data_IF_935777521142
#
_entry.id   IF_935777521142
#
_cell.length_a   1.000
_cell.length_b   1.000
_cell.length_c   1.000
_cell.angle_alpha   90.00
_cell.angle_beta   90.00
_cell.angle_gamma   90.00
#
_symmetry.space_group_name_H-M   'P 1'
#
loop_
_entity.id
_entity.type
_entity.pdbx_description
1 polymer ?
#
# COMPACT_ATOMS: atom_id res chain seq x y z
N UNK A 1 -14.78 25.20 0.38
CA UNK A 1 -15.03 23.60 0.43
C UNK A 1 -13.92 22.70 0.67
N UNK A 2 -13.47 22.38 1.67
CA UNK A 2 -12.27 21.77 2.27
C UNK A 2 -11.89 20.71 2.02
N UNK A 3 -11.16 20.97 0.84
CA UNK A 3 -9.91 19.25 0.35
C UNK A 3 -10.06 18.71 1.97
N UNK A 4 -11.20 17.34 1.66
CA UNK A 4 -10.74 16.37 2.53
C UNK A 4 -9.28 15.70 2.18
N UNK A 5 -8.32 15.73 2.67
CA UNK A 5 -7.05 14.82 2.59
C UNK A 5 -7.62 13.50 1.45
N UNK A 6 -6.75 13.59 0.71
CA UNK A 6 -7.58 12.17 -0.71
C UNK A 6 -6.71 11.33 0.24
N UNK A 7 -5.68 11.22 0.93
CA UNK A 7 -4.68 10.15 1.47
C UNK A 7 -6.21 9.56 2.78
N UNK A 8 -6.68 10.64 3.60
CA UNK A 8 -7.91 10.10 4.28
C UNK A 8 -8.64 9.25 3.28
N UNK A 9 -9.16 9.21 2.61
CA UNK A 9 -10.50 9.09 1.41
C UNK A 9 -10.06 7.61 0.89
N UNK A 10 -8.85 7.92 1.09
CA UNK A 10 -8.26 6.67 0.35
C UNK A 10 -8.46 5.18 1.32
N UNK A 11 -7.88 5.93 2.24
CA UNK A 11 -8.24 4.53 3.71
C UNK A 11 -9.70 4.21 3.95
N UNK A 12 -10.19 4.39 3.99
CA UNK A 12 -11.76 4.60 3.57
C UNK A 12 -11.93 3.87 2.40
N UNK A 13 -12.01 4.10 1.25
CA UNK A 13 -12.17 3.73 -0.07
C UNK A 13 -11.36 2.04 0.07
N UNK A 14 -10.28 1.77 0.74
CA UNK A 14 -9.68 0.65 0.91
C UNK A 14 -10.20 -0.91 1.43
N UNK A 15 -10.88 -0.17 2.78
CA UNK A 15 -11.43 -1.27 3.08
C UNK A 15 -12.80 -1.51 2.48
N UNK A 16 -13.53 -0.79 1.64
CA UNK A 16 -14.41 -1.28 1.02
C UNK A 16 -14.39 -2.23 -0.35
N UNK A 17 -12.59 -1.37 -0.88
CA UNK A 17 -12.51 -2.55 -2.47
C UNK A 17 -12.24 -4.06 -1.78
N UNK A 18 -11.15 -3.71 -0.76
CA UNK A 18 -10.84 -5.08 -0.28
C UNK A 18 -12.11 -5.93 0.12
N UNK A 19 -13.15 -5.51 0.48
CA UNK A 19 -14.07 -6.22 0.74
C UNK A 19 -14.88 -6.88 -0.42
N UNK A 20 -15.11 -5.55 -1.49
CA UNK A 20 -15.42 -6.11 -3.01
C UNK A 20 -14.34 -7.17 -3.64
N UNK A 21 -13.04 -6.85 -3.60
CA UNK A 21 -12.29 -8.04 -4.06
C UNK A 21 -12.74 -9.43 -3.08
N UNK A 22 -12.79 -9.68 -1.99
CA UNK A 22 -13.05 -10.56 -1.48
C UNK A 22 -14.03 -11.59 -2.08
N UNK A 23 -15.18 -10.83 -1.59
CA UNK A 23 -16.40 -11.39 -2.54
C UNK A 23 -16.43 -11.80 -3.92
N UNK A 24 -15.72 -11.07 -4.88
CA UNK A 24 -15.07 -11.32 -6.19
C UNK A 24 -14.44 -13.39 -6.30
N UNK A 25 -13.29 -13.00 -5.30
CA UNK A 25 -12.34 -14.01 -4.54
C UNK A 25 -13.27 -15.39 -4.58
N UNK A 26 -13.94 -15.00 -3.09
CA UNK A 26 -14.69 -15.93 -2.58
C UNK A 26 -15.87 -16.40 -3.61
N UNK A 27 -16.75 -15.81 -3.73
CA UNK A 27 -17.96 -16.39 -4.18
C UNK A 27 -18.77 -15.70 -5.40
N UNK A 28 -17.79 -14.66 -5.76
CA UNK A 28 -18.25 -13.58 -7.64
C UNK A 28 -18.88 -12.87 -7.22
N UNK A 29 -19.46 -11.78 -7.68
CA UNK A 29 -20.01 -11.01 -7.44
C UNK A 29 -21.08 -10.90 -8.84
N UNK A 30 -22.07 -10.80 -8.43
CA UNK A 30 -23.49 -10.46 -9.41
C UNK A 30 -24.81 -9.91 -8.85
N UNK A 31 -25.53 -9.44 -9.79
CA UNK A 31 -26.20 -8.37 -9.41
C UNK A 31 -27.56 -8.65 -8.11
N UNK A 32 -27.65 -10.15 -7.79
CA UNK A 32 -28.60 -10.60 -6.93
C UNK A 32 -27.70 -10.69 -5.20
N UNK A 33 -26.17 -10.92 -5.32
CA UNK A 33 -25.52 -10.62 -4.19
C UNK A 33 -24.56 -9.05 -3.79
N UNK A 34 -25.39 -7.96 -4.97
CA UNK A 34 -24.90 -6.88 -4.13
C UNK A 34 -25.86 -6.61 -3.81
N UNK A 35 -26.32 -6.18 -2.40
CA UNK A 35 -27.25 -5.90 -1.31
C UNK A 35 -27.92 -4.71 -1.35
N UNK A 36 -27.76 -4.21 -2.37
CA UNK A 36 -28.30 -2.45 -2.40
C UNK A 36 -28.74 -1.59 -3.45
N UNK A 37 -28.27 -1.82 -4.49
CA UNK A 37 -29.00 -1.21 -5.74
C UNK A 37 -28.24 -1.42 -7.11
N UNK A 38 -28.54 -1.53 -8.41
CA UNK A 38 -27.79 -1.58 -9.75
C UNK A 38 -27.07 -0.97 -9.94
N UNK A 39 -27.28 0.52 -9.46
CA UNK A 39 -26.14 1.32 -8.82
C UNK A 39 -25.10 1.58 -8.01
N UNK A 40 -25.11 0.57 -6.76
CA UNK A 40 -24.41 0.00 -6.29
C UNK A 40 -23.83 -1.24 -7.15
N UNK A 41 -23.80 -2.48 -7.50
CA UNK A 41 -23.22 -3.58 -8.35
C UNK A 41 -22.38 -2.72 -9.56
N UNK A 42 -23.04 -1.69 -10.21
CA UNK A 42 -22.00 -1.30 -11.06
C UNK A 42 -20.99 -0.10 -10.57
N UNK A 43 -20.93 0.29 -9.72
CA UNK A 43 -19.68 0.68 -8.81
C UNK A 43 -18.90 0.06 -8.42
N UNK A 44 -19.32 -1.20 -7.58
CA UNK A 44 -17.96 -2.56 -7.52
C UNK A 44 -17.65 -3.00 -8.50
N UNK A 45 -18.74 -3.28 -9.69
CA UNK A 45 -17.60 -3.69 -10.71
C UNK A 45 -16.17 -2.53 -11.15
N UNK A 46 -16.91 -1.60 -11.77
CA UNK A 46 -16.30 -0.32 -11.82
C UNK A 46 -15.03 -0.05 -11.05
N UNK A 47 -15.26 -0.61 -10.24
CA UNK A 47 -13.85 -0.13 -9.21
C UNK A 47 -12.90 -1.39 -9.21
N UNK A 48 -13.58 -2.45 -9.07
CA UNK A 48 -12.18 -3.60 -9.00
C UNK A 48 -11.28 -3.66 -10.40
N UNK A 49 -12.61 -2.92 -11.49
CA UNK A 49 -11.34 -3.01 -13.26
C UNK A 49 -10.84 -1.75 -13.12
N UNK A 50 -10.70 -0.70 -12.28
CA UNK A 50 -9.83 0.28 -12.24
C UNK A 50 -8.42 -0.14 -11.29
N UNK A 51 -8.68 -1.81 -10.98
CA UNK A 51 -7.55 -1.82 -9.94
C UNK A 51 -7.03 -3.57 -10.26
N UNK A 52 -7.79 -4.23 -11.05
CA UNK A 52 -7.23 -5.60 -11.81
C UNK A 52 -7.74 -5.27 -13.01
N UNK A 53 -6.26 -6.24 -13.59
CA UNK A 53 -6.48 -6.44 -15.16
C UNK A 53 -7.25 -6.94 -15.66
N UNK A 54 -7.60 -6.52 -17.02
CA UNK A 54 -8.83 -7.35 -17.19
C UNK A 54 -9.06 -9.06 -17.31
N UNK A 55 -7.58 -9.27 -17.79
CA UNK A 55 -7.30 -10.69 -17.85
C UNK A 55 -7.38 -11.27 -16.82
N UNK A 56 -7.09 -10.85 -15.44
CA UNK A 56 -7.75 -11.48 -14.00
C UNK A 56 -9.10 -11.53 -13.94
N UNK A 57 -10.19 -11.33 -14.86
CA UNK A 57 -11.26 -11.15 -14.80
C UNK A 57 -12.38 -11.58 -15.60
N UNK A 58 -13.36 -13.02 -15.19
CA UNK A 58 -13.88 -13.98 -15.51
C UNK A 58 -15.15 -13.63 -15.36
N UNK A 59 -16.13 -13.70 -16.41
CA UNK A 59 -17.81 -14.10 -16.32
C UNK A 59 -18.30 -15.49 -16.29
N UNK A 60 -18.39 -15.93 -15.78
CA UNK A 60 -19.72 -16.97 -15.63
C UNK A 60 -21.09 -16.93 -15.54
N UNK A 61 -21.37 -18.05 -16.38
CA UNK A 61 -23.44 -17.78 -16.20
C UNK A 61 -23.58 -19.25 -15.23
N UNK A 62 -24.11 -19.10 -14.07
CA UNK A 62 -24.65 -20.05 -13.40
C UNK A 62 -25.92 -19.58 -13.21
N UNK A 63 -26.75 -21.18 -13.74
CA UNK A 63 -28.11 -20.41 -13.41
C UNK A 63 -28.87 -19.61 -14.41
N UNK A 64 -28.54 -18.69 -15.57
CA UNK A 64 -29.01 -17.95 -16.17
C UNK A 64 -28.45 -16.24 -15.45
N UNK A 65 -27.91 -16.81 -14.48
CA UNK A 65 -27.15 -15.40 -13.84
C UNK A 65 -25.74 -15.13 -14.13
N UNK A 66 -25.12 -13.96 -14.21
CA UNK A 66 -23.86 -13.43 -14.29
C UNK A 66 -23.29 -13.34 -13.38
N UNK A 67 -21.87 -14.04 -12.88
CA UNK A 67 -20.89 -14.01 -11.84
C UNK A 67 -19.72 -12.99 -12.33
N UNK A 68 -19.33 -12.26 -12.01
CA UNK A 68 -18.14 -11.41 -12.11
C UNK A 68 -17.00 -12.35 -11.03
N UNK A 69 -15.98 -12.97 -11.32
CA UNK A 69 -15.15 -13.61 -10.84
C UNK A 69 -13.74 -13.27 -11.24
N UNK A 70 -12.68 -13.45 -10.29
CA UNK A 70 -11.38 -13.73 -10.47
C UNK A 70 -10.85 -15.12 -11.33
N UNK A 71 -10.16 -14.51 -12.44
CA UNK A 71 -9.43 -16.11 -12.94
C UNK A 71 -8.20 -16.00 -11.98
N UNK A 72 -8.28 -17.61 -11.77
CA UNK A 72 -6.53 -18.19 -10.72
C UNK A 72 -6.50 -19.44 -11.52
N UNK A 73 -5.50 -19.65 -11.77
CA UNK A 73 -4.97 -20.70 -12.81
C UNK A 73 -4.33 -21.73 -11.44
N UNK A 74 -3.66 -22.90 -11.93
CA UNK A 74 -3.64 -23.96 -10.73
C UNK A 74 -2.63 -23.91 -10.52
N UNK A 75 -1.41 -23.19 -11.07
CA UNK A 75 -0.48 -22.52 -10.43
C UNK A 75 -0.14 -20.78 -10.48
N UNK A 76 -0.26 -20.30 -9.70
CA UNK A 76 0.12 -19.00 -9.48
C UNK A 76 1.66 -18.52 -9.62
N UNK A 77 1.76 -17.60 -10.54
CA UNK A 77 3.26 -17.28 -10.82
C UNK A 77 3.52 -16.54 -9.22
N UNK A 78 5.05 -15.73 -9.22
CA UNK A 78 5.44 -15.34 -7.82
C UNK A 78 4.53 -13.76 -7.71
N UNK A 79 4.11 -13.00 -8.42
CA UNK A 79 3.20 -11.69 -8.36
C UNK A 79 2.01 -12.10 -7.94
N UNK A 80 1.08 -11.53 -7.33
CA UNK A 80 -0.06 -11.49 -6.47
C UNK A 80 -0.79 -10.49 -7.14
N UNK A 81 -1.46 -10.94 -8.53
CA UNK A 81 -2.44 -9.48 -8.77
C UNK A 81 -3.25 -8.94 -8.12
N UNK A 82 -3.80 -9.19 -7.05
CA UNK A 82 -4.20 -8.55 -5.84
C UNK A 82 -3.58 -7.43 -4.86
N UNK A 83 -1.99 -7.98 -5.19
CA UNK A 83 -1.42 -6.51 -4.44
C UNK A 83 -1.22 -5.29 -5.42
N UNK A 84 -1.70 -5.41 -6.92
CA UNK A 84 -2.18 -4.33 -7.23
C UNK A 84 -3.09 -3.34 -6.85
N UNK A 85 -3.86 -3.66 -6.08
CA UNK A 85 -5.10 -2.97 -5.06
C UNK A 85 -4.33 -2.07 -4.14
N UNK A 86 -2.83 -2.25 -3.60
CA UNK A 86 -1.82 -1.51 -2.72
C UNK A 86 -1.12 -0.67 -3.57
N UNK A 87 -1.07 -0.54 -4.80
CA UNK A 87 -0.29 0.40 -5.51
C UNK A 87 -1.51 1.59 -5.99
N UNK A 88 -2.87 1.64 -5.65
CA UNK A 88 -3.53 2.69 -5.90
C UNK A 88 -3.63 3.48 -4.42
N UNK A 89 -2.41 3.36 -3.83
CA UNK A 89 -2.05 4.35 -2.52
C UNK A 89 -1.48 5.93 -3.72
N UNK A 90 -2.53 6.27 -4.33
CA UNK A 90 -2.65 7.44 -5.29
C UNK A 90 -1.99 8.33 -4.34
N UNK A 91 -0.93 8.65 -4.90
CA UNK A 91 -0.18 10.13 -4.70
C UNK A 91 -0.72 10.95 -5.41
N UNK A 92 -1.82 11.77 -5.17
CA UNK A 92 -2.16 13.10 -5.58
C UNK A 92 -1.00 13.94 -6.63
N UNK A 93 -1.48 14.44 -7.73
CA UNK A 93 -0.29 14.54 -8.92
C UNK A 93 -0.25 16.21 -8.28
N UNK A 94 -0.44 16.48 -7.62
CA UNK A 94 0.22 17.98 -6.46
C UNK A 94 1.48 17.34 -5.68
N UNK A 95 0.79 16.31 -4.73
CA UNK A 95 1.66 15.62 -3.94
C UNK A 95 3.02 15.39 -4.79
N UNK A 96 2.83 14.08 -6.23
CA UNK A 96 4.09 13.91 -6.88
C UNK A 96 4.96 15.52 -7.15
N UNK A 97 4.34 16.05 -7.52
CA UNK A 97 4.88 17.37 -8.37
C UNK A 97 5.88 17.65 -6.89
N UNK A 98 5.07 18.37 -5.54
CA UNK A 98 5.91 18.84 -4.24
C UNK A 98 7.04 17.90 -3.84
N UNK A 99 6.70 16.96 -3.99
CA UNK A 99 7.83 15.55 -3.86
C UNK A 99 9.38 15.79 -4.59
N UNK A 100 8.57 16.14 -5.48
CA UNK A 100 9.76 16.49 -6.70
C UNK A 100 10.68 17.62 -6.58
N UNK A 101 9.92 18.61 -5.91
CA UNK A 101 10.68 19.77 -6.27
C UNK A 101 11.62 20.00 -4.73
N UNK A 102 10.94 19.26 -3.63
CA UNK A 102 11.59 19.25 -2.46
C UNK A 102 13.00 18.59 -2.65
N UNK A 103 12.78 17.07 -3.44
CA UNK A 103 14.08 16.51 -3.90
C UNK A 103 15.54 17.17 -4.22
N UNK A 104 14.55 18.00 -5.44
CA UNK A 104 15.51 19.18 -6.53
C UNK A 104 16.01 19.96 -5.57
N UNK A 105 15.41 20.55 -4.56
CA UNK A 105 15.66 21.22 -4.02
C UNK A 105 17.22 21.08 -2.87
N UNK A 106 16.64 19.66 -2.31
CA UNK A 106 17.45 18.91 -1.35
C UNK A 106 18.72 18.82 -2.61
N UNK A 107 18.67 17.92 -3.69
CA UNK A 107 19.91 17.57 -4.22
C UNK A 107 20.45 18.62 -4.78
N UNK A 108 20.30 19.61 -5.15
CA UNK A 108 20.92 21.03 -5.18
C UNK A 108 21.70 21.34 -4.27
N UNK A 109 21.15 21.71 -2.62
CA UNK A 109 21.84 22.16 -1.87
C UNK A 109 22.72 21.02 -0.90
N UNK A 110 22.60 20.05 -1.19
CA UNK A 110 22.72 18.48 -0.26
C UNK A 110 22.25 18.68 1.12
N UNK A 111 22.37 19.71 1.95
CA UNK A 111 21.26 19.65 2.78
C UNK A 111 21.24 21.02 3.32
N UNK A 112 19.57 21.53 3.78
CA UNK A 112 19.12 22.49 3.70
C UNK A 112 18.15 22.86 4.57
N UNK A 113 18.23 23.91 5.44
CA UNK A 113 17.14 24.64 6.61
C UNK A 113 15.60 23.95 6.05
N UNK A 114 14.94 23.23 7.14
CA UNK A 114 13.75 22.92 6.67
C UNK A 114 12.65 23.96 6.47
N UNK A 115 12.95 25.30 7.06
CA UNK A 115 12.08 26.50 6.62
C UNK A 115 12.32 26.99 5.49
N UNK A 116 14.39 26.96 4.60
CA UNK A 116 14.03 27.66 3.43
C UNK A 116 13.94 26.59 2.35
N UNK A 117 13.59 25.26 2.83
CA UNK A 117 13.11 24.06 1.81
C UNK A 117 11.70 24.39 1.55
N UNK A 118 10.99 24.69 2.52
CA UNK A 118 10.13 25.06 2.42
C UNK A 118 9.28 26.22 1.90
N UNK A 119 10.28 27.26 2.24
CA UNK A 119 9.51 28.48 1.43
C UNK A 119 9.88 28.74 0.21
N UNK A 120 11.62 27.49 -0.88
CA UNK A 120 11.64 28.03 -2.08
C UNK A 120 10.95 26.77 -2.49
N UNK A 121 10.32 25.70 -2.25
CA UNK A 121 9.09 24.67 -2.55
C UNK A 121 7.37 25.65 -2.57
N UNK A 122 7.42 26.44 -1.93
CA UNK A 122 6.21 27.46 -1.84
C UNK A 122 6.19 28.41 -3.08
N UNK A 123 7.54 29.28 -3.14
CA UNK A 123 7.44 29.61 -4.22
C UNK A 123 7.58 29.33 -5.35
N UNK A 124 8.05 28.21 -5.42
CA UNK A 124 8.68 27.32 -7.11
C UNK A 124 7.11 27.07 -7.37
N UNK A 125 6.55 26.70 -6.61
CA UNK A 125 4.96 26.37 -6.64
C UNK A 125 3.99 27.33 -7.39
N UNK A 126 3.51 28.68 -6.51
CA UNK A 126 3.40 29.14 -6.86
C UNK A 126 3.76 30.86 -8.12
N UNK A 127 5.12 30.40 -8.98
CA UNK A 127 5.56 30.64 -9.55
C UNK A 127 4.63 30.59 -11.09
N UNK A 128 4.60 29.12 -10.93
CA UNK A 128 4.37 28.41 -12.20
C UNK A 128 2.68 27.98 -11.96
N UNK A 129 2.00 28.42 -10.77
CA UNK A 129 0.56 27.99 -11.02
C UNK A 129 -0.13 29.53 -10.65
N UNK A 130 -1.06 29.82 -10.91
CA UNK A 130 -1.79 31.26 -10.97
C UNK A 130 -2.46 30.69 -9.30
N UNK A 131 -2.15 31.17 -8.31
CA UNK A 131 -2.68 31.31 -6.94
C UNK A 131 -3.12 32.05 -6.11
N UNK A 132 -4.15 32.04 -5.45
CA UNK A 132 -4.17 33.41 -4.39
C UNK A 132 -3.16 32.98 -3.10
N UNK A 133 -3.57 34.24 -2.45
CA UNK A 133 -2.09 34.63 -1.29
C UNK A 133 -3.09 33.49 0.11
N UNK A 134 -4.54 33.27 0.13
CA UNK A 134 -4.95 32.52 0.36
C UNK A 134 -4.80 30.58 -0.08
N UNK A 135 -4.81 30.64 -1.46
CA UNK A 135 -4.74 28.89 -1.57
C UNK A 135 -2.50 29.07 -1.48
N UNK A 136 -2.10 30.27 -1.08
CA UNK A 136 -0.85 29.81 -0.64
C UNK A 136 -0.36 30.11 0.64
N UNK A 137 -1.15 30.13 1.50
CA UNK A 137 -1.56 29.59 3.19
C UNK A 137 -1.50 28.40 3.14
N UNK A 138 -2.37 27.56 2.24
CA UNK A 138 -2.75 26.21 2.51
C UNK A 138 -1.65 25.36 1.62
N UNK A 139 -0.93 25.86 0.99
CA UNK A 139 0.29 25.21 -0.01
C UNK A 139 1.27 24.85 0.99
N UNK A 140 1.26 26.06 1.62
CA UNK A 140 2.25 25.88 2.74
C UNK A 140 2.59 24.87 3.75
N UNK A 141 0.91 24.55 4.57
CA UNK A 141 0.75 23.83 4.81
C UNK A 141 0.58 22.26 4.73
N UNK A 142 0.62 22.30 3.35
CA UNK A 142 0.48 21.12 2.88
C UNK A 142 1.99 20.65 2.54
N UNK A 143 3.06 21.42 2.32
CA UNK A 143 4.06 21.25 1.74
C UNK A 143 4.65 20.80 3.28
N UNK A 144 4.83 21.69 4.19
CA UNK A 144 5.29 21.48 5.49
C UNK A 144 4.50 19.88 6.07
N UNK A 145 3.32 19.31 5.73
CA UNK A 145 3.03 18.13 6.19
C UNK A 145 3.67 17.04 5.04
N UNK A 146 3.74 17.55 3.91
CA UNK A 146 4.40 16.66 3.33
C UNK A 146 5.68 16.21 3.17
N UNK A 147 6.64 17.31 3.49
CA UNK A 147 8.36 16.90 3.92
C UNK A 147 8.09 16.20 5.29
N UNK A 148 7.24 16.07 6.08
CA UNK A 148 7.36 15.66 7.57
C UNK A 148 6.94 14.03 7.13
N UNK A 149 6.17 13.83 6.58
CA UNK A 149 5.74 12.90 5.70
C UNK A 149 7.04 11.73 5.10
N UNK A 150 7.71 12.62 3.75
CA UNK A 150 8.84 12.11 3.47
C UNK A 150 9.66 11.51 4.25
N UNK A 151 10.38 12.42 5.96
CA UNK A 151 10.94 12.24 6.82
C UNK A 151 10.67 10.62 7.47
N UNK A 152 8.82 10.78 7.52
CA UNK A 152 8.85 9.57 8.00
C UNK A 152 9.03 8.44 7.61
N UNK A 153 8.96 8.42 6.13
CA UNK A 153 8.96 7.59 5.07
C UNK A 153 10.59 6.91 4.57
N UNK A 154 11.33 8.05 5.77
CA UNK A 154 12.85 8.02 5.59
C UNK A 154 13.45 8.29 4.05
N UNK A 155 12.84 9.24 3.23
CA UNK A 155 13.37 9.23 2.01
C UNK A 155 14.29 10.70 2.60
N UNK A 156 13.88 11.90 3.24
CA UNK A 156 14.53 12.86 4.02
C UNK A 156 15.15 12.28 5.29
N UNK A 157 16.29 12.62 5.75
CA UNK A 157 16.50 12.54 7.17
C UNK A 157 16.55 14.28 7.66
N UNK A 158 16.58 14.25 8.89
CA UNK A 158 16.23 15.36 9.80
C UNK A 158 16.98 15.93 11.09
N UNK A 159 18.17 16.59 10.83
CA UNK A 159 19.17 16.71 11.88
C UNK A 159 18.69 18.18 12.47
N UNK A 160 18.63 17.70 13.69
CA UNK A 160 18.42 18.92 14.71
C UNK A 160 19.97 19.71 15.16
N UNK A 161 19.40 21.26 14.97
CA UNK A 161 20.92 22.01 15.60
C UNK A 161 20.62 23.16 15.99
N UNK A 162 20.53 23.36 17.35
CA UNK A 162 19.92 24.34 17.83
C UNK A 162 18.27 24.36 17.90
N UNK A 163 18.08 25.96 17.30
CA UNK A 163 16.87 26.06 17.03
C UNK A 163 16.06 25.61 15.58
N UNK A 164 17.22 25.03 14.91
CA UNK A 164 16.76 24.44 13.40
C UNK A 164 16.98 23.09 13.30
N UNK A 165 16.17 23.26 12.38
CA UNK A 165 15.66 21.63 11.32
C UNK A 165 16.62 21.59 9.71
N UNK A 166 17.76 20.71 9.80
CA UNK A 166 18.20 20.54 8.75
C UNK A 166 18.36 19.11 7.99
N UNK A 167 17.71 19.20 6.47
CA UNK A 167 17.26 18.23 5.63
C UNK A 167 18.06 18.02 4.90
N UNK A 168 18.19 16.84 4.14
CA UNK A 168 19.06 15.96 3.47
C UNK A 168 18.29 15.15 3.23
N UNK A 169 18.78 14.40 1.75
CA UNK A 169 18.35 13.44 1.27
C UNK A 169 18.92 12.05 1.57
N UNK A 170 17.93 10.93 2.38
CA UNK A 170 18.79 9.93 2.88
C UNK A 170 19.94 9.64 2.00
N UNK A 171 20.95 8.94 2.30
CA UNK A 171 21.94 8.19 1.53
C UNK A 171 21.45 6.66 0.80
N UNK A 172 21.77 6.43 -0.13
CA UNK A 172 21.49 5.35 -0.73
C UNK A 172 22.40 4.31 -0.39
N UNK A 173 21.42 3.27 0.69
CA UNK A 173 21.84 1.86 0.96
C UNK A 173 22.13 0.44 -0.19
N UNK A 174 21.82 1.45 -1.42
CA UNK A 174 22.08 0.30 -2.43
C UNK A 174 23.23 0.59 -3.55
N UNK A 175 23.47 1.50 -3.32
CA UNK A 175 25.04 1.86 -3.91
C UNK A 175 25.98 0.93 -3.73
N UNK A 176 26.17 0.48 -2.82
CA UNK A 176 27.61 -0.46 -2.76
C UNK A 176 27.25 -1.81 -3.06
N UNK A 177 25.48 -1.89 -3.54
CA UNK A 177 25.38 -4.10 -3.52
C UNK A 177 25.17 -3.71 -5.44
N UNK A 178 26.03 -4.97 -5.55
CA UNK A 178 26.22 -5.54 -7.56
C UNK A 178 24.62 -5.63 -7.45
N UNK A 179 24.25 -5.58 -8.93
CA UNK A 179 23.10 -6.34 -9.52
C UNK A 179 22.45 -7.18 -9.02
N UNK A 180 23.54 -8.36 -8.76
CA UNK A 180 23.13 -9.78 -8.60
C UNK A 180 22.86 -9.98 -7.30
N UNK A 181 23.72 -9.07 -6.26
CA UNK A 181 23.39 -9.54 -5.08
C UNK A 181 21.74 -8.51 -4.51
N UNK A 182 21.17 -7.33 -5.38
CA UNK A 182 20.12 -6.84 -5.28
C UNK A 182 19.25 -8.53 -6.13
N UNK A 183 19.52 -8.74 -7.42
CA UNK A 183 18.81 -9.76 -7.47
C UNK A 183 18.21 -11.01 -6.71
N UNK A 184 18.92 -11.16 -5.73
CA UNK A 184 19.15 -12.35 -5.31
C UNK A 184 18.52 -11.81 -3.75
N UNK A 185 18.37 -10.36 -3.26
CA UNK A 185 17.01 -10.12 -2.59
C UNK A 185 16.17 -9.78 -2.94
N UNK A 186 15.66 -9.42 -4.53
CA UNK A 186 14.24 -10.00 -5.10
C UNK A 186 13.42 -11.01 -4.79
N UNK A 187 14.97 -12.01 -5.82
CA UNK A 187 14.45 -13.48 -5.22
C UNK A 187 13.40 -14.04 -4.09
N UNK A 188 14.68 -13.37 -3.12
CA UNK A 188 14.57 -14.01 -1.86
C UNK A 188 12.84 -13.37 -0.81
N UNK A 189 12.70 -11.92 -1.48
CA UNK A 189 11.28 -11.68 -1.34
C UNK A 189 10.36 -11.92 -1.89
N UNK A 190 10.63 -12.21 -3.20
CA UNK A 190 9.79 -13.21 -4.34
C UNK A 190 9.06 -14.61 -3.56
N UNK A 191 10.16 -15.33 -3.05
CA UNK A 191 9.72 -16.34 -1.98
C UNK A 191 9.16 -16.36 -1.12
N UNK A 192 9.21 -15.46 -0.32
CA UNK A 192 8.93 -15.25 1.34
C UNK A 192 7.80 -14.74 1.16
N UNK A 193 7.25 -13.44 0.01
CA UNK A 193 5.99 -13.03 0.13
C UNK A 193 4.82 -13.73 -0.39
N UNK A 194 4.97 -14.82 -1.06
CA UNK A 194 4.07 -15.41 -1.42
C UNK A 194 4.19 -16.75 -0.62
N UNK A 195 4.90 -16.94 0.82
CA UNK A 195 4.39 -17.70 1.86
C UNK A 195 4.30 -17.26 3.31
N UNK A 196 4.52 -16.17 3.26
CA UNK A 196 4.42 -15.31 4.62
C UNK A 196 3.55 -15.26 4.67
N UNK A 197 3.01 -15.27 6.19
CA UNK A 197 1.54 -14.23 6.80
C UNK A 197 1.33 -12.70 6.34
N UNK A 198 2.20 -12.03 5.73
CA UNK A 198 1.93 -10.99 5.80
C UNK A 198 3.28 -11.05 4.50
N UNK A 199 2.48 -9.83 3.47
CA UNK A 199 2.64 -10.21 2.06
C UNK A 199 3.31 -9.36 1.12
N UNK A 200 2.82 -8.27 1.49
CA UNK A 200 2.12 -7.07 1.13
C UNK A 200 3.49 -5.94 1.16
N UNK A 201 4.32 -6.10 2.24
CA UNK A 201 5.61 -5.27 2.24
C UNK A 201 6.82 -6.28 1.50
N UNK A 202 6.62 -7.37 1.62
CA UNK A 202 7.74 -7.67 0.76
C UNK A 202 7.29 -7.78 -1.24
N UNK A 203 5.93 -7.54 -1.54
CA UNK A 203 6.01 -7.17 -2.83
C UNK A 203 6.50 -5.66 -2.89
N UNK A 204 6.02 -4.57 -2.34
CA UNK A 204 6.34 -3.21 -1.97
C UNK A 204 8.07 -2.90 -2.61
N UNK A 205 8.56 -3.69 -1.54
CA UNK A 205 10.15 -3.91 -1.38
C UNK A 205 10.72 -4.32 -2.69
N UNK A 206 10.11 -5.58 -3.41
CA UNK A 206 10.53 -6.32 -4.82
C UNK A 206 10.49 -4.78 -5.89
N UNK A 207 9.30 -4.20 -5.76
CA UNK A 207 9.10 -3.02 -6.82
C UNK A 207 9.87 -1.89 -6.57
N UNK A 208 10.05 -1.73 -5.41
CA UNK A 208 11.41 -0.42 -5.21
C UNK A 208 12.55 -0.64 -5.31
N UNK A 209 13.23 -2.28 -5.30
CA UNK A 209 14.65 -2.82 -5.77
C UNK A 209 14.55 -2.79 -7.27
N UNK A 210 13.49 -3.28 -8.27
CA UNK A 210 13.31 -3.26 -9.45
C UNK A 210 13.52 -2.05 -10.43
N UNK A 211 12.67 -1.27 -9.94
CA UNK A 211 12.51 0.00 -9.84
C UNK A 211 13.83 0.73 -9.63
N UNK A 212 14.94 0.56 -8.35
CA UNK A 212 16.43 1.08 -8.70
C UNK A 212 17.03 -0.36 -9.61
N UNK A 213 16.90 -0.93 -9.85
CA UNK A 213 17.98 -1.55 -10.77
C UNK A 213 17.85 -0.96 -12.34
N UNK A 214 16.54 -0.85 -12.76
CA UNK A 214 16.23 -0.28 -13.68
C UNK A 214 16.89 0.97 -14.10
N UNK A 215 16.69 2.29 -12.95
CA UNK A 215 17.10 3.51 -13.14
C UNK A 215 18.37 3.93 -12.66
N UNK A 216 18.80 2.79 -11.28
CA UNK A 216 20.75 3.35 -11.40
C UNK A 216 21.53 2.11 -11.83
N UNK A 217 21.26 0.73 -12.48
CA UNK A 217 21.80 0.01 -13.24
C UNK A 217 21.47 -0.23 -14.34
N UNK A 218 20.48 0.46 -15.00
CA UNK A 218 20.28 -0.13 -16.11
C UNK A 218 19.99 -1.57 -16.66
N UNK A 219 19.36 -2.06 -15.89
CA UNK A 219 18.91 -3.61 -15.57
C UNK A 219 17.63 -3.80 -15.60
N UNK A 220 17.08 -4.69 -16.37
CA UNK A 220 15.59 -4.86 -16.14
C UNK A 220 15.39 -6.75 -15.65
N UNK A 221 15.14 -6.94 -14.60
CA UNK A 221 14.65 -7.92 -14.04
C UNK A 221 12.89 -8.97 -13.97
N UNK A 222 13.03 -9.42 -14.84
CA UNK A 222 11.96 -10.40 -14.69
C UNK A 222 11.50 -11.44 -13.58
N UNK A 223 11.47 -11.10 -12.31
CA UNK A 223 11.38 -11.55 -10.97
C UNK A 223 9.66 -12.45 -11.14
N UNK A 224 8.91 -12.35 -12.13
CA UNK A 224 7.23 -12.85 -11.64
C UNK A 224 7.77 -14.25 -12.49
N UNK A 225 9.14 -14.77 -12.95
CA UNK A 225 8.99 -15.71 -13.96
C UNK A 225 9.93 -16.94 -13.29
N UNK A 226 10.45 -16.15 -12.29
CA UNK A 226 11.37 -16.77 -11.26
C UNK A 226 10.31 -17.99 -10.44
N UNK A 227 9.64 -18.14 -9.76
CA UNK A 227 9.00 -18.84 -8.70
C UNK A 227 7.36 -19.78 -9.38
N UNK A 228 7.32 -20.38 -9.43
CA UNK A 228 5.69 -20.90 -9.29
C UNK A 228 4.99 -21.93 -7.99
N UNK A 229 3.74 -21.24 -7.63
CA UNK A 229 3.72 -21.73 -6.28
C UNK A 229 2.17 -22.78 -7.18
N UNK A 230 2.21 -24.01 -6.52
CA UNK A 230 1.10 -24.67 -6.36
C UNK A 230 -0.18 -24.48 -5.52
N UNK A 231 0.01 -23.74 -4.24
CA UNK A 231 -0.98 -23.28 -3.71
C UNK A 231 -0.42 -22.00 -3.23
N UNK A 232 -1.09 -20.98 -3.72
CA UNK A 232 -0.91 -19.47 -3.28
C UNK A 232 -2.36 -18.87 -2.79
N UNK A 233 -2.55 -18.98 -1.48
CA UNK A 233 -3.91 -18.14 -1.22
C UNK A 233 -3.79 -16.50 -1.02
N UNK A 234 -3.72 -16.45 -2.39
CA UNK A 234 -3.99 -14.97 -3.43
C UNK A 234 -4.77 -13.91 -2.33
N UNK A 235 -5.73 -14.48 -1.70
CA UNK A 235 -6.84 -12.91 -0.65
C UNK A 235 -6.27 -13.15 0.71
N UNK A 236 -5.35 -13.35 0.91
CA UNK A 236 -4.41 -13.34 2.18
C UNK A 236 -4.06 -12.11 2.41
N UNK A 237 -2.91 -11.43 1.23
CA UNK A 237 -3.10 -10.19 1.34
C UNK A 237 -4.06 -8.74 1.18
N UNK A 238 -5.07 -9.43 1.24
CA UNK A 238 -6.26 -8.31 1.85
C UNK A 238 -6.45 -8.13 2.78
N UNK A 239 -5.61 -9.23 3.51
CA UNK A 239 -5.56 -9.47 5.64
C UNK A 239 -4.62 -8.67 6.11
N UNK A 240 -3.27 -8.65 5.16
CA UNK A 240 -1.73 -8.07 5.87
C UNK A 240 -2.16 -7.20 6.75
N UNK A 241 -2.93 -5.86 6.60
CA UNK A 241 -3.15 -4.69 7.36
C UNK A 241 -3.84 -5.08 8.71
N UNK A 242 -4.72 -6.10 8.77
CA UNK A 242 -5.23 -6.32 9.90
C UNK A 242 -4.03 -7.20 10.89
N UNK A 243 -3.58 -8.42 10.14
CA UNK A 243 -2.53 -9.28 10.54
C UNK A 243 -1.34 -7.98 11.10
N UNK A 244 -1.01 -7.24 10.23
CA UNK A 244 0.08 -5.88 10.90
C UNK A 244 -0.04 -5.71 12.49
N UNK A 245 -1.69 -4.67 12.12
CA UNK A 245 -2.16 -4.21 13.63
C UNK A 245 -1.92 -5.77 15.10
N UNK A 246 -2.88 -6.58 14.52
CA UNK A 246 -2.60 -7.75 15.90
C UNK A 246 -1.30 -8.20 16.01
N UNK A 247 -0.08 -7.99 15.11
CA UNK A 247 0.80 -7.96 15.27
C UNK A 247 1.94 -7.72 16.64
N UNK A 248 1.55 -6.11 16.10
CA UNK A 248 1.88 -4.83 16.76
C UNK A 248 1.02 -4.95 18.73
N UNK A 249 0.24 -5.37 18.10
CA UNK A 249 -0.66 -5.14 19.40
C UNK A 249 -0.48 -6.53 20.27
N UNK A 250 0.42 -7.76 20.03
CA UNK A 250 0.92 -8.67 20.66
C UNK A 250 2.54 -8.22 21.25
N UNK A 251 3.09 -7.63 20.12
CA UNK A 251 4.50 -7.11 20.81
C UNK A 251 4.41 -6.33 21.94
N UNK A 252 3.09 -5.44 21.73
CA UNK A 252 2.74 -4.36 22.99
C UNK A 252 2.26 -4.36 23.46
N UNK A 253 1.45 -5.84 23.90
CA UNK A 253 0.68 -6.42 24.95
C UNK A 253 -0.42 -5.46 24.80
N UNK A 254 -0.91 -4.91 23.43
CA UNK A 254 -1.74 -4.22 24.09
C UNK A 254 -3.33 -4.77 23.22
N UNK A 255 -4.74 -4.25 23.87
CA UNK A 255 -6.08 -4.65 23.73
C UNK A 255 -6.52 -4.38 22.31
N UNK A 256 -6.91 -4.98 21.18
CA UNK A 256 -7.51 -4.76 19.95
C UNK A 256 -9.22 -5.30 20.47
N UNK A 257 -9.67 -4.57 19.26
CA UNK A 257 -11.07 -4.79 19.67
C UNK A 257 -11.98 -4.70 17.86
N UNK A 258 -12.86 -5.58 17.60
CA UNK A 258 -13.47 -5.85 16.57
C UNK A 258 -14.70 -6.53 17.04
N UNK A 259 -15.77 -6.27 15.66
CA UNK A 259 -16.69 -7.00 15.38
C UNK A 259 -16.83 -8.58 15.27
N UNK A 260 -17.34 -9.32 15.95
CA UNK A 260 -17.28 -10.85 15.22
C UNK A 260 -18.69 -11.35 15.61
N UNK A 261 -19.29 -11.77 14.51
CA UNK A 261 -20.82 -12.28 14.34
C UNK A 261 -21.67 -11.22 15.03
N UNK A 262 -21.27 -10.16 14.63
CA UNK A 262 -22.42 -8.71 15.15
C UNK A 262 -22.00 -8.14 16.72
N UNK A 263 -21.08 -9.00 16.98
CA UNK A 263 -21.02 -8.29 18.77
C UNK A 263 -19.29 -7.80 18.93
N UNK A 264 -19.62 -6.71 19.59
CA UNK A 264 -18.12 -6.16 19.85
C UNK A 264 -17.78 -7.29 20.88
N UNK A 265 -15.93 -7.25 20.37
CA UNK A 265 -15.21 -8.44 21.27
C UNK A 265 -13.86 -7.29 21.08
N UNK A 266 -13.36 -7.01 22.24
CA UNK A 266 -12.33 -6.58 23.38
C UNK A 266 -11.78 -7.78 23.63
N UNK A 267 -9.96 -8.13 23.17
CA UNK A 267 -9.83 -8.75 23.82
C UNK A 267 -7.78 -8.85 23.77
N UNK A 268 -6.71 -9.28 25.01
CA UNK A 268 -5.79 -8.98 24.45
C UNK A 268 -5.07 -10.31 23.45
N UNK A 269 -4.41 -10.04 22.37
CA UNK A 269 -3.98 -10.95 21.53
C UNK A 269 -2.44 -11.58 21.89
N UNK A 270 -2.54 -12.91 21.87
CA UNK A 270 -1.22 -13.96 22.29
C UNK A 270 -0.51 -14.22 20.99
N UNK A 271 -1.01 -14.76 20.50
CA UNK A 271 -0.58 -15.58 19.33
C UNK A 271 -1.47 -15.50 17.89
N UNK A 272 -1.04 -15.81 16.64
CA UNK A 272 -1.61 -15.94 15.41
C UNK A 272 -1.08 -17.65 14.93
N UNK A 273 -1.63 -18.06 14.76
CA UNK A 273 -2.05 -19.84 14.64
C UNK A 273 -2.12 -19.74 12.88
N UNK A 274 -1.25 -20.31 12.25
CA UNK A 274 -1.39 -20.23 10.40
C UNK A 274 -1.86 -22.18 10.17
N UNK A 275 -3.01 -22.40 9.77
CA UNK A 275 -3.44 -23.98 9.13
C UNK A 275 -3.10 -23.48 7.93
N UNK A 276 -1.51 -24.68 7.42
CA UNK A 276 -1.48 -24.78 6.43
C UNK A 276 -2.63 -25.32 5.22
N UNK A 277 -2.75 -26.52 5.29
CA UNK A 277 -3.91 -27.46 4.72
C UNK A 277 -5.15 -26.45 4.16
N UNK A 278 -5.62 -25.54 5.01
CA UNK A 278 -7.18 -24.95 4.77
C UNK A 278 -6.68 -23.43 4.84
N UNK A 279 -5.15 -22.91 4.41
CA UNK A 279 -4.98 -21.49 4.54
C UNK A 279 -5.24 -20.10 5.35
N UNK A 280 -6.08 -20.97 6.67
CA UNK A 280 -6.87 -20.57 7.64
C UNK A 280 -5.44 -20.06 8.48
N UNK A 281 -6.22 -18.47 9.22
CA UNK A 281 -5.57 -18.15 10.50
C UNK A 281 -6.51 -18.00 11.92
N UNK A 282 -5.81 -18.07 12.53
CA UNK A 282 -6.96 -18.06 13.96
C UNK A 282 -5.99 -16.95 15.04
N UNK A 283 -6.47 -16.56 16.25
CA UNK A 283 -6.05 -15.55 17.05
C UNK A 283 -6.54 -16.30 18.24
N UNK A 284 -5.23 -16.60 18.80
CA UNK A 284 -5.14 -16.50 20.17
C UNK A 284 -5.43 -15.90 20.59
N UNK A 285 -5.78 -15.18 21.97
CA UNK A 285 -6.43 -14.28 22.31
C UNK A 285 -6.58 -14.75 23.71
N UNK A 286 -6.72 -13.74 24.62
CA UNK A 286 -6.90 -13.78 26.22
C UNK A 286 -8.32 -13.01 26.54
N UNK A 287 -9.69 -13.31 26.85
CA UNK A 287 -11.24 -12.50 26.99
C UNK A 287 -10.84 -11.47 28.18
N UNK A 288 -11.16 -10.31 28.38
CA UNK A 288 -10.76 -9.58 29.05
C UNK A 288 -11.81 -9.59 30.07
N UNK A 289 -12.40 -10.25 29.96
CA UNK A 289 -14.20 -10.80 31.07
C UNK A 289 -13.57 -11.75 31.66
N UNK A 290 -12.38 -12.78 31.92
CA UNK A 290 -12.08 -13.40 32.66
C UNK A 290 -11.07 -13.15 33.21
#
# INVERSE_FOLDING_TARGET
>A
MAHRNSYMNFVKHYDLIREVLRQYYIVGLCSKTAQKSQRDYNNKIRRVRNFINDEFLKHDNINKIKYNRFYVENYTKAHNFLYDSYLIKNVDASAVKAYSIILQILNQYGEAKGSEVLDEAVEFISDNDIITEEQKSDLNQFIGRLKDKMASLGIIEKRKEGKFTFLSIKEDIFEDFSEEEIIQIINALSFYSNISIISEPGYSAMDVLNDYLLGEKDYKYDFESTFSFKQNFLSRILDDEVINIICESIKENKTVKFIYKGKNIEVIPKKIISEYTYGRQYLLAKDLKY
#
